data_IF_154522000957
#
_entry.id   IF_154522000957
#
_cell.length_a   1.000
_cell.length_b   1.000
_cell.length_c   1.000
_cell.angle_alpha   90.00
_cell.angle_beta   90.00
_cell.angle_gamma   90.00
#
_symmetry.space_group_name_H-M   'P 1'
#
loop_
_entity.id
_entity.type
_entity.pdbx_description
1 polymer ?
#
# COMPACT_ATOMS: atom_id res chain seq x y z
N UNK A 1 -50.72 -25.48 12.52
CA UNK A 1 -49.41 -25.47 13.63
C UNK A 1 -48.72 -24.50 13.23
N UNK A 2 -48.48 -23.74 14.91
CA UNK A 2 -47.79 -22.70 15.10
C UNK A 2 -46.48 -23.35 15.34
N UNK A 3 -45.17 -22.14 14.76
CA UNK A 3 -43.74 -22.53 15.11
C UNK A 3 -43.48 -21.51 16.24
N UNK A 4 -42.28 -21.49 16.72
CA UNK A 4 -42.21 -20.93 17.71
C UNK A 4 -40.17 -20.76 17.50
N UNK A 5 -39.97 -19.91 16.98
CA UNK A 5 -37.97 -19.97 17.12
C UNK A 5 -37.55 -20.01 18.38
N UNK A 6 -36.39 -20.56 18.65
CA UNK A 6 -35.74 -20.56 19.64
C UNK A 6 -34.45 -20.94 19.70
N UNK A 7 -33.61 -20.54 20.22
CA UNK A 7 -32.20 -20.80 20.39
C UNK A 7 -31.85 -21.45 21.86
N UNK A 8 -30.87 -22.45 20.97
CA UNK A 8 -30.60 -23.55 22.21
C UNK A 8 -30.07 -23.11 23.34
N UNK A 9 -30.41 -24.04 24.51
CA UNK A 9 -29.79 -23.36 25.73
C UNK A 9 -30.10 -22.27 26.79
N UNK A 10 -30.98 -21.46 26.04
CA UNK A 10 -31.76 -20.04 26.80
C UNK A 10 -32.86 -20.80 27.63
N UNK A 11 -33.65 -19.94 28.50
CA UNK A 11 -34.74 -19.95 29.13
C UNK A 11 -35.75 -19.34 28.46
N UNK A 12 -36.99 -19.91 27.92
CA UNK A 12 -37.93 -20.08 27.05
C UNK A 12 -39.47 -19.74 27.76
N UNK A 13 -40.19 -19.20 27.61
CA UNK A 13 -41.75 -19.46 28.07
C UNK A 13 -43.09 -19.34 27.03
N UNK A 14 -43.49 -19.99 26.95
CA UNK A 14 -44.59 -20.29 25.80
C UNK A 14 -45.90 -19.92 26.81
N UNK A 15 -46.19 -19.07 26.42
CA UNK A 15 -48.31 -18.46 26.78
C UNK A 15 -48.98 -18.88 25.91
N UNK A 16 -49.44 -19.57 26.49
CA UNK A 16 -51.47 -19.52 25.69
C UNK A 16 -52.11 -19.26 26.43
N UNK A 17 -53.03 -18.39 25.32
CA UNK A 17 -53.89 -18.06 26.47
C UNK A 17 -55.60 -18.48 25.11
N UNK A 18 -56.39 -18.62 26.59
CA UNK A 18 -57.64 -19.00 25.69
C UNK A 18 -58.76 -17.78 26.21
N UNK A 19 -59.90 -17.72 24.73
CA UNK A 19 -60.48 -17.33 24.97
C UNK A 19 -62.17 -17.66 25.36
N UNK A 20 -62.79 -17.09 26.88
CA UNK A 20 -63.76 -17.76 27.35
C UNK A 20 -65.20 -17.40 27.04
N UNK A 21 -65.06 -16.34 26.92
CA UNK A 21 -66.32 -15.57 26.42
C UNK A 21 -66.62 -14.41 26.72
N UNK A 22 -68.09 -13.98 26.92
CA UNK A 22 -68.26 -12.93 27.84
C UNK A 22 -69.35 -13.22 29.02
N UNK A 23 -69.33 -14.44 29.44
CA UNK A 23 -69.90 -14.62 30.63
C UNK A 23 -68.63 -15.76 31.38
N UNK A 24 -68.06 -15.70 32.79
CA UNK A 24 -67.42 -16.72 33.11
C UNK A 24 -68.22 -17.97 32.65
N UNK A 25 -67.45 -19.12 32.10
CA UNK A 25 -68.29 -20.51 32.64
C UNK A 25 -68.11 -21.02 34.08
N UNK A 26 -68.63 -22.38 34.14
CA UNK A 26 -68.33 -22.39 35.55
C UNK A 26 -67.23 -23.76 35.76
N UNK A 27 -66.98 -24.36 34.52
CA UNK A 27 -65.95 -25.12 34.20
C UNK A 27 -64.99 -24.69 33.59
N UNK A 28 -64.08 -24.46 33.67
CA UNK A 28 -62.50 -24.05 32.82
C UNK A 28 -61.46 -24.99 33.03
N UNK A 29 -61.09 -25.55 31.91
CA UNK A 29 -59.57 -25.91 32.31
C UNK A 29 -58.75 -25.75 30.92
N UNK A 30 -57.49 -24.91 31.54
CA UNK A 30 -56.38 -24.84 30.43
C UNK A 30 -55.07 -25.24 30.88
N UNK A 31 -54.52 -25.98 30.08
CA UNK A 31 -53.26 -26.77 30.26
C UNK A 31 -52.31 -27.41 29.46
N UNK A 32 -51.27 -27.48 29.56
CA UNK A 32 -50.11 -27.73 28.58
C UNK A 32 -49.62 -29.29 28.94
N UNK A 33 -49.28 -29.74 27.82
CA UNK A 33 -49.29 -31.35 27.43
C UNK A 33 -48.02 -31.19 26.34
N UNK A 34 -47.07 -31.98 27.01
CA UNK A 34 -45.61 -32.02 26.47
C UNK A 34 -45.61 -33.72 26.22
N UNK A 35 -45.82 -34.10 25.18
CA UNK A 35 -45.25 -35.41 24.69
C UNK A 35 -46.65 -35.61 25.28
N UNK A 36 -47.43 -35.83 25.30
CA UNK A 36 -48.81 -36.52 25.90
C UNK A 36 -48.80 -36.26 27.34
N UNK A 37 -48.17 -35.85 28.27
CA UNK A 37 -47.80 -35.69 29.24
C UNK A 37 -47.99 -34.05 30.08
N UNK A 38 -48.34 -34.73 31.77
CA UNK A 38 -48.64 -33.74 32.16
C UNK A 38 -47.38 -32.59 32.57
N UNK A 39 -46.79 -31.54 32.11
CA UNK A 39 -45.71 -30.70 32.91
C UNK A 39 -45.79 -30.78 35.10
N UNK A 40 -44.87 -30.85 35.13
CA UNK A 40 -44.35 -30.76 36.61
C UNK A 40 -44.86 -29.08 36.70
N UNK A 41 -45.78 -28.93 37.96
CA UNK A 41 -45.85 -27.55 39.01
C UNK A 41 -44.20 -26.71 39.07
N UNK A 42 -44.28 -25.68 38.53
CA UNK A 42 -43.03 -25.06 39.11
C UNK A 42 -43.06 -24.84 40.63
N UNK A 43 -44.20 -24.98 41.30
CA UNK A 43 -44.19 -24.61 42.62
C UNK A 43 -44.03 -26.14 43.97
N UNK A 44 -43.91 -26.96 43.33
CA UNK A 44 -44.01 -28.31 43.83
C UNK A 44 -42.49 -28.63 44.28
N UNK A 45 -41.05 -28.02 44.71
CA UNK A 45 -39.57 -27.71 44.57
C UNK A 45 -39.03 -28.45 45.54
N UNK A 46 -38.72 -29.98 45.23
CA UNK A 46 -37.41 -30.13 46.21
C UNK A 46 -36.30 -30.19 44.89
N UNK A 47 -35.13 -29.61 45.14
CA UNK A 47 -33.36 -29.67 45.02
C UNK A 47 -33.30 -30.81 43.31
N UNK A 48 -34.11 -30.58 42.76
CA UNK A 48 -33.87 -31.01 41.26
C UNK A 48 -34.43 -30.11 40.27
N UNK A 49 -34.38 -29.43 39.70
CA UNK A 49 -34.93 -28.55 38.86
C UNK A 49 -35.82 -29.16 37.49
N UNK A 50 -36.99 -29.28 37.29
CA UNK A 50 -37.22 -30.13 35.94
C UNK A 50 -36.87 -29.00 35.52
N UNK A 51 -36.44 -29.61 33.76
CA UNK A 51 -36.28 -28.69 32.71
C UNK A 51 -37.42 -27.60 32.09
N UNK A 52 -38.86 -28.52 31.99
CA UNK A 52 -39.73 -27.90 31.57
C UNK A 52 -40.70 -27.71 32.92
N UNK A 53 -41.29 -26.37 33.94
CA UNK A 53 -42.55 -26.70 34.54
C UNK A 53 -43.62 -25.51 34.03
N UNK A 54 -44.78 -25.86 34.35
CA UNK A 54 -46.08 -24.98 34.06
C UNK A 54 -46.10 -23.85 35.32
N UNK A 55 -46.80 -23.34 35.32
CA UNK A 55 -47.24 -21.92 36.03
C UNK A 55 -48.46 -22.07 36.38
N UNK A 56 -48.69 -21.33 37.27
CA UNK A 56 -50.20 -21.26 37.92
C UNK A 56 -51.43 -20.72 37.29
N UNK A 57 -52.47 -21.10 36.61
CA UNK A 57 -53.21 -20.94 35.62
C UNK A 57 -54.39 -19.48 36.03
N UNK A 58 -54.02 -18.53 35.64
CA UNK A 58 -54.89 -17.08 35.50
C UNK A 58 -55.67 -16.82 34.96
N UNK A 59 -56.45 -16.04 35.59
CA UNK A 59 -57.86 -15.69 34.84
C UNK A 59 -58.04 -14.03 34.66
N UNK A 60 -57.98 -13.70 33.39
CA UNK A 60 -57.54 -12.32 33.14
C UNK A 60 -59.18 -11.94 32.68
N UNK A 61 -59.39 -10.71 33.02
CA UNK A 61 -61.16 -9.64 31.97
C UNK A 61 -60.33 -8.55 31.63
N UNK A 62 -60.55 -8.57 30.42
CA UNK A 62 -60.51 -7.24 29.49
C UNK A 62 -61.64 -6.55 29.14
N UNK A 63 -62.15 -6.11 29.62
CA UNK A 63 -62.99 -5.37 29.17
C UNK A 63 -64.44 -5.99 29.93
N UNK A 64 -65.16 -6.40 29.14
CA UNK A 64 -66.12 -7.46 28.94
C UNK A 64 -66.28 -8.75 28.69
N UNK A 65 -64.94 -9.06 28.67
CA UNK A 65 -64.03 -10.14 27.96
C UNK A 65 -63.54 -11.20 28.66
N UNK A 66 -63.23 -12.52 29.00
CA UNK A 66 -62.97 -13.08 29.81
C UNK A 66 -61.83 -14.17 28.81
N UNK A 67 -60.47 -13.76 29.59
CA UNK A 67 -59.25 -15.48 28.91
C UNK A 67 -59.27 -16.16 30.02
N UNK A 68 -58.85 -16.86 29.74
CA UNK A 68 -57.60 -17.56 30.38
C UNK A 68 -56.19 -18.01 30.07
N UNK A 69 -55.38 -17.90 30.92
CA UNK A 69 -53.85 -18.04 30.55
C UNK A 69 -52.96 -18.95 31.07
N UNK A 70 -52.38 -19.26 30.57
CA UNK A 70 -51.39 -20.12 31.23
C UNK A 70 -50.03 -20.60 30.75
N UNK A 71 -49.04 -20.18 31.29
CA UNK A 71 -47.49 -20.49 31.21
C UNK A 71 -46.72 -21.51 31.14
N UNK A 72 -46.19 -22.36 30.34
CA UNK A 72 -45.08 -22.82 30.27
C UNK A 72 -43.82 -22.50 30.16
N UNK A 73 -42.99 -22.52 31.29
CA UNK A 73 -41.72 -22.54 31.43
C UNK A 73 -40.51 -23.45 31.24
N UNK A 74 -39.86 -23.14 29.87
CA UNK A 74 -38.48 -24.13 30.07
C UNK A 74 -37.53 -23.74 30.28
N UNK A 75 -36.37 -23.99 31.00
CA UNK A 75 -35.33 -23.50 32.19
C UNK A 75 -34.11 -23.96 30.90
N UNK A 76 -33.96 -24.42 30.23
CA UNK A 76 -32.93 -25.02 29.22
C UNK A 76 -33.37 -25.81 27.86
N UNK A 77 -33.42 -24.91 26.96
CA UNK A 77 -34.36 -25.75 25.43
C UNK A 77 -32.83 -26.69 25.04
N UNK A 78 -33.24 -27.73 24.84
CA UNK A 78 -32.58 -28.76 24.55
C UNK A 78 -32.83 -29.16 22.60
N UNK A 79 -32.45 -29.65 22.03
CA UNK A 79 -32.17 -30.30 20.82
C UNK A 79 -33.63 -31.21 20.90
N UNK A 80 -33.76 -32.36 21.83
CA UNK A 80 -34.35 -33.41 22.24
C UNK A 80 -36.44 -32.61 21.90
N UNK A 81 -36.10 -31.60 22.77
CA UNK A 81 -37.28 -30.47 22.76
C UNK A 81 -38.11 -30.68 21.17
N UNK A 82 -37.16 -29.71 20.35
CA UNK A 82 -37.47 -29.78 19.32
C UNK A 82 -38.00 -30.69 18.38
N UNK A 83 -38.37 -31.84 18.65
CA UNK A 83 -39.15 -33.41 18.43
C UNK A 83 -39.94 -33.58 18.71
N UNK A 84 -39.92 -32.72 20.15
CA UNK A 84 -41.73 -33.09 20.74
C UNK A 84 -42.78 -32.02 20.33
N UNK A 85 -44.17 -32.58 20.46
CA UNK A 85 -45.01 -31.39 20.21
C UNK A 85 -45.51 -30.74 21.65
N UNK A 86 -45.37 -29.13 21.88
CA UNK A 86 -46.10 -29.03 23.03
C UNK A 86 -47.63 -28.53 22.76
N UNK A 87 -48.46 -28.96 23.28
CA UNK A 87 -50.00 -28.48 23.12
C UNK A 87 -50.75 -28.32 24.09
N UNK A 88 -51.51 -27.13 24.08
CA UNK A 88 -51.87 -26.27 24.96
C UNK A 88 -53.70 -26.94 24.51
N UNK A 89 -54.04 -26.82 25.82
CA UNK A 89 -55.58 -27.42 25.57
C UNK A 89 -56.64 -26.74 26.35
N UNK A 90 -57.76 -26.28 25.81
CA UNK A 90 -58.55 -25.61 26.45
C UNK A 90 -59.82 -26.19 26.66
N UNK A 91 -60.50 -26.85 27.41
CA UNK A 91 -61.83 -26.87 27.60
C UNK A 91 -62.65 -25.91 28.34
N UNK A 92 -63.67 -25.67 28.12
CA UNK A 92 -64.74 -25.29 28.38
C UNK A 92 -65.93 -26.04 28.08
N UNK A 93 -66.95 -26.19 29.37
CA UNK A 93 -68.07 -26.61 29.46
C UNK A 93 -68.09 -27.88 28.84
N UNK A 94 -68.70 -28.52 27.35
CA UNK A 94 -68.39 -29.69 26.57
C UNK A 94 -67.88 -29.45 25.42
N UNK A 95 -67.15 -28.15 24.96
CA UNK A 95 -66.20 -27.77 24.20
C UNK A 95 -64.41 -27.82 24.07
N UNK A 96 -63.56 -28.63 23.71
CA UNK A 96 -62.52 -28.72 23.68
C UNK A 96 -61.44 -28.24 22.45
N UNK A 97 -60.76 -27.13 22.62
CA UNK A 97 -60.00 -26.65 21.65
C UNK A 97 -58.29 -26.75 22.03
N UNK A 98 -57.77 -27.70 21.03
CA UNK A 98 -56.65 -27.95 20.84
C UNK A 98 -55.58 -27.45 20.18
N UNK A 99 -54.30 -26.72 20.71
CA UNK A 99 -53.37 -26.10 19.66
C UNK A 99 -52.02 -26.87 20.02
N UNK A 100 -51.32 -26.89 18.84
CA UNK A 100 -50.37 -27.51 19.21
C UNK A 100 -49.32 -26.73 18.56
N UNK A 101 -47.89 -26.46 18.93
CA UNK A 101 -46.73 -25.25 18.87
C UNK A 101 -45.54 -26.64 18.98
N UNK A 102 -44.64 -26.29 17.53
CA UNK A 102 -43.69 -27.00 17.44
C UNK A 102 -42.20 -25.85 17.32
N UNK A 103 -41.12 -26.32 17.88
CA UNK A 103 -40.43 -25.50 18.37
C UNK A 103 -39.23 -25.48 17.08
N UNK A 104 -39.15 -24.94 16.52
CA UNK A 104 -37.91 -24.65 15.13
C UNK A 104 -36.39 -23.97 15.82
N UNK A 105 -35.50 -24.50 15.43
CA UNK A 105 -33.76 -23.82 15.59
C UNK A 105 -33.65 -22.59 14.70
N UNK A 106 -33.55 -21.09 15.63
CA UNK A 106 -33.82 -20.36 15.22
C UNK A 106 -32.25 -20.15 14.92
N UNK A 107 -31.40 -19.64 13.77
CA UNK A 107 -30.18 -19.52 13.26
C UNK A 107 -29.56 -18.42 13.70
N UNK A 108 -29.07 -18.49 14.78
CA UNK A 108 -28.19 -17.45 14.39
C UNK A 108 -26.51 -17.81 14.17
N UNK A 109 -26.60 -16.82 12.89
CA UNK A 109 -25.40 -16.88 11.87
C UNK A 109 -24.38 -15.89 12.79
N UNK A 110 -23.97 -16.12 14.15
CA UNK A 110 -23.04 -15.83 14.79
C UNK A 110 -21.83 -16.33 13.93
N UNK A 111 -21.50 -15.69 12.83
CA UNK A 111 -20.42 -15.51 12.18
C UNK A 111 -19.22 -14.81 13.04
N UNK A 112 -18.16 -15.91 13.39
CA UNK A 112 -17.35 -15.63 14.49
C UNK A 112 -16.65 -14.31 14.27
N UNK A 113 -16.70 -13.04 15.11
CA UNK A 113 -16.05 -12.07 14.95
C UNK A 113 -14.80 -11.99 14.76
N UNK A 114 -13.89 -13.08 14.65
CA UNK A 114 -12.48 -13.19 15.04
C UNK A 114 -11.74 -13.70 13.69
N UNK A 115 -13.02 -13.96 12.76
CA UNK A 115 -12.46 -14.15 11.34
C UNK A 115 -12.81 -12.67 10.69
N UNK A 116 -13.26 -11.92 10.89
CA UNK A 116 -13.18 -10.89 10.17
C UNK A 116 -12.41 -9.83 11.16
N UNK A 117 -12.05 -10.12 11.96
CA UNK A 117 -10.72 -9.27 12.87
C UNK A 117 -9.06 -9.00 12.03
N UNK A 118 -9.26 -10.85 12.34
CA UNK A 118 -8.19 -11.38 11.63
C UNK A 118 -7.67 -10.98 9.90
N UNK A 119 -8.89 -11.26 9.02
CA UNK A 119 -8.76 -10.91 7.72
C UNK A 119 -8.60 -9.03 7.54
N UNK A 120 -9.17 -8.04 8.77
CA UNK A 120 -8.78 -7.10 8.42
C UNK A 120 -7.32 -6.73 8.98
N UNK A 121 -7.10 -7.40 9.99
CA UNK A 121 -5.30 -7.29 10.18
C UNK A 121 -4.17 -7.72 8.68
N UNK A 122 -5.07 -8.89 8.90
CA UNK A 122 -3.77 -9.16 7.15
C UNK A 122 -3.72 -8.68 6.38
N UNK A 123 -5.07 -7.73 6.19
CA UNK A 123 -5.07 -6.58 4.78
C UNK A 123 -4.80 -4.79 5.33
N UNK A 124 -4.69 -5.02 6.21
CA UNK A 124 -4.27 -3.75 6.71
C UNK A 124 -2.36 -4.03 7.20
N UNK A 125 -2.02 -5.13 7.21
CA UNK A 125 -0.34 -5.93 7.28
C UNK A 125 -0.20 -5.92 5.46
N UNK A 126 -0.59 -6.48 4.43
CA UNK A 126 -0.25 -6.46 3.37
C UNK A 126 -0.59 -5.04 3.10
N UNK A 127 -1.18 -4.06 3.12
CA UNK A 127 -1.32 -2.71 2.55
C UNK A 127 -0.15 -1.54 3.10
N UNK A 128 0.32 -2.14 4.35
CA UNK A 128 1.87 -1.91 4.96
C UNK A 128 2.90 -2.34 4.02
N UNK A 129 3.09 -3.41 3.88
CA UNK A 129 3.77 -3.98 2.99
C UNK A 129 4.18 -3.63 1.48
N UNK A 130 3.24 -3.14 1.05
CA UNK A 130 3.40 -2.92 -0.35
C UNK A 130 3.73 -1.41 -0.38
N UNK A 131 3.24 -0.74 0.48
CA UNK A 131 3.97 0.68 0.93
C UNK A 131 4.87 1.02 1.19
N UNK A 132 5.91 -0.06 1.88
CA UNK A 132 7.16 -0.30 2.68
C UNK A 132 8.17 -0.29 1.50
N UNK A 133 7.28 -1.46 0.35
CA UNK A 133 8.30 -1.90 -0.80
C UNK A 133 8.25 -0.64 -2.09
N UNK A 134 6.50 0.11 -1.93
CA UNK A 134 7.02 1.09 -3.07
C UNK A 134 8.50 2.11 -2.22
N UNK A 135 8.05 2.54 -1.32
CA UNK A 135 8.81 3.86 -0.55
C UNK A 135 10.31 3.00 -1.13
N UNK A 136 10.62 1.67 -0.57
CA UNK A 136 12.18 1.20 -1.03
C UNK A 136 12.68 1.30 -2.06
N UNK A 137 11.63 1.04 -3.07
CA UNK A 137 11.78 1.06 -4.62
C UNK A 137 12.15 2.59 -5.10
N UNK A 138 11.74 3.14 -4.58
CA UNK A 138 11.97 4.99 -4.86
C UNK A 138 12.70 5.44 -4.48
N UNK A 139 12.96 4.97 -3.25
CA UNK A 139 14.45 5.35 -2.25
C UNK A 139 15.53 4.52 -3.43
N UNK A 140 15.87 3.76 -3.74
CA UNK A 140 16.58 2.70 -4.50
C UNK A 140 15.91 2.69 -5.96
N UNK A 141 15.40 3.22 -6.39
CA UNK A 141 15.44 3.46 -7.73
C UNK A 141 16.75 3.31 -8.79
N UNK A 142 17.63 4.41 -8.27
CA UNK A 142 18.70 4.30 -8.52
C UNK A 142 19.72 3.47 -8.83
N UNK A 143 19.66 2.44 -7.32
CA UNK A 143 20.38 1.49 -7.19
C UNK A 143 19.82 0.23 -8.23
N UNK A 144 18.67 0.14 -8.14
CA UNK A 144 17.84 -1.00 -8.46
C UNK A 144 18.04 -0.83 -10.41
N UNK A 145 18.13 0.30 -11.14
CA UNK A 145 18.03 0.50 -12.54
C UNK A 145 19.59 0.16 -12.66
N UNK A 146 20.95 0.94 -12.27
CA UNK A 146 22.31 0.28 -11.83
C UNK A 146 22.72 -1.34 -12.29
N UNK A 147 21.94 -2.00 -10.81
CA UNK A 147 21.60 -3.50 -10.94
C UNK A 147 21.12 -4.28 -12.05
N UNK A 148 19.97 -3.56 -12.36
CA UNK A 148 19.17 -3.85 -13.41
C UNK A 148 20.20 -4.38 -14.96
N UNK A 149 21.09 -3.20 -15.00
CA UNK A 149 22.01 -2.64 -16.05
C UNK A 149 23.17 -3.92 -16.19
N UNK A 150 23.04 -4.25 -14.86
CA UNK A 150 24.29 -5.11 -14.82
C UNK A 150 23.99 -6.53 -14.85
N UNK A 151 22.85 -7.07 -14.52
CA UNK A 151 22.33 -8.62 -14.48
C UNK A 151 21.65 -8.22 -16.07
N UNK A 152 21.44 -7.64 -17.11
CA UNK A 152 20.83 -7.84 -17.93
C UNK A 152 21.74 -7.59 -19.22
N UNK A 153 23.19 -7.07 -18.54
CA UNK A 153 24.57 -7.32 -19.33
C UNK A 153 23.89 -5.67 -20.82
N UNK A 154 23.81 -5.00 -20.23
CA UNK A 154 23.23 -3.92 -21.30
C UNK A 154 24.25 -2.83 -21.43
N UNK A 155 24.76 -3.10 -22.78
CA UNK A 155 25.59 -2.59 -23.51
C UNK A 155 25.28 -1.35 -24.66
N UNK A 156 25.06 -0.26 -24.34
CA UNK A 156 24.15 0.96 -25.29
C UNK A 156 25.73 1.42 -26.10
N UNK A 157 26.90 0.61 -25.63
CA UNK A 157 27.90 0.95 -26.61
C UNK A 157 28.61 0.55 -27.60
N UNK A 158 28.02 -0.69 -27.60
CA UNK A 158 28.17 -1.58 -28.69
C UNK A 158 27.29 -1.37 -30.18
N UNK A 159 28.47 -0.91 -30.93
CA UNK A 159 28.09 -1.00 -32.64
C UNK A 159 27.18 0.55 -32.87
N UNK A 160 27.28 1.49 -32.06
CA UNK A 160 26.92 2.96 -32.40
C UNK A 160 28.01 3.95 -33.16
N UNK A 161 29.25 3.65 -33.45
CA UNK A 161 30.00 4.17 -34.14
C UNK A 161 30.66 5.30 -33.08
N UNK A 162 30.54 5.57 -32.03
CA UNK A 162 30.85 6.77 -31.19
C UNK A 162 32.34 6.14 -30.38
N UNK A 163 33.67 7.02 -30.62
CA UNK A 163 34.52 6.77 -30.05
C UNK A 163 34.60 7.35 -28.30
N UNK A 164 33.81 7.86 -27.28
CA UNK A 164 33.87 8.00 -26.37
C UNK A 164 32.75 7.78 -25.77
N UNK A 165 32.69 7.78 -24.28
CA UNK A 165 31.29 7.61 -23.72
C UNK A 165 30.89 9.22 -23.23
N UNK A 166 31.93 9.91 -22.93
CA UNK A 166 31.56 11.18 -22.43
C UNK A 166 32.91 12.29 -22.70
N UNK A 167 32.06 13.30 -23.74
CA UNK A 167 33.05 14.72 -23.53
C UNK A 167 33.22 15.74 -22.57
N UNK A 168 34.26 15.55 -21.74
CA UNK A 168 34.28 16.29 -20.16
C UNK A 168 34.76 17.89 -20.96
N UNK A 169 34.02 18.80 -20.47
CA UNK A 169 34.39 20.48 -20.89
C UNK A 169 33.76 21.04 -19.37
N UNK A 170 35.09 21.73 -18.88
CA UNK A 170 35.21 22.37 -17.69
C UNK A 170 35.78 24.11 -18.10
N UNK A 171 35.86 24.89 -17.74
CA UNK A 171 36.75 26.22 -17.86
C UNK A 171 37.26 25.97 -17.23
N UNK A 172 38.90 26.40 -18.05
CA UNK A 172 40.29 27.23 -18.06
C UNK A 172 40.08 28.34 -17.55
N UNK A 173 39.71 28.67 -16.28
CA UNK A 173 39.72 29.79 -15.81
C UNK A 173 41.59 30.42 -15.04
N UNK A 174 41.87 31.50 -15.99
CA UNK A 174 43.44 31.57 -15.61
C UNK A 174 43.58 32.68 -14.47
N UNK A 175 42.50 33.18 -13.69
CA UNK A 175 42.66 34.02 -12.49
C UNK A 175 42.04 33.40 -10.99
N UNK A 176 41.46 32.46 -11.43
CA UNK A 176 41.18 31.15 -9.77
C UNK A 176 42.05 30.28 -9.00
N UNK A 177 42.66 30.98 -7.95
CA UNK A 177 43.94 30.40 -6.83
C UNK A 177 43.46 29.11 -6.76
N UNK A 178 42.41 28.14 -6.88
CA UNK A 178 42.17 26.85 -6.56
C UNK A 178 42.17 25.69 -7.54
N UNK A 179 43.55 25.17 -7.37
CA UNK A 179 43.59 23.59 -8.33
C UNK A 179 42.20 22.87 -7.82
N UNK A 180 41.55 23.12 -7.39
CA UNK A 180 40.60 22.00 -6.69
C UNK A 180 39.44 21.36 -7.84
N UNK A 181 39.69 22.55 -8.97
CA UNK A 181 38.48 22.29 -9.82
C UNK A 181 39.13 21.43 -10.89
N UNK A 182 40.27 22.00 -11.26
CA UNK A 182 40.86 21.30 -12.00
C UNK A 182 41.63 20.28 -11.61
N UNK A 183 41.86 19.79 -10.74
CA UNK A 183 41.94 18.55 -10.06
C UNK A 183 41.19 18.01 -9.98
N UNK A 184 39.82 18.09 -9.54
CA UNK A 184 38.53 17.36 -9.64
C UNK A 184 38.34 17.26 -11.55
N UNK A 185 38.45 17.87 -12.19
CA UNK A 185 38.13 17.24 -13.46
C UNK A 185 39.27 16.22 -14.55
N UNK A 186 40.49 16.53 -14.30
CA UNK A 186 41.72 15.68 -14.53
C UNK A 186 42.28 14.53 -13.84
N UNK A 187 42.25 14.51 -12.53
CA UNK A 187 42.32 13.14 -11.81
C UNK A 187 40.34 12.78 -11.32
N UNK A 188 40.26 13.46 -10.20
CA UNK A 188 39.17 12.81 -9.35
C UNK A 188 38.04 12.11 -10.44
N UNK A 189 37.37 12.50 -11.33
CA UNK A 189 36.52 12.38 -12.48
C UNK A 189 37.26 10.90 -13.39
N UNK A 190 38.60 11.13 -13.85
CA UNK A 190 38.78 10.05 -14.65
C UNK A 190 39.02 9.11 -13.92
N UNK A 191 39.88 9.15 -12.73
CA UNK A 191 40.13 8.11 -12.31
C UNK A 191 38.66 7.16 -11.59
N UNK A 192 37.53 8.25 -11.22
CA UNK A 192 36.54 6.96 -10.60
C UNK A 192 35.53 6.86 -12.16
N UNK A 193 35.58 7.45 -13.19
CA UNK A 193 34.54 7.17 -13.87
C UNK A 193 35.53 6.29 -15.28
N UNK A 194 36.43 6.02 -15.51
CA UNK A 194 38.05 5.42 -16.15
C UNK A 194 37.72 3.83 -15.52
N UNK A 195 38.60 4.03 -14.22
CA UNK A 195 39.46 3.15 -13.49
C UNK A 195 38.25 2.32 -12.93
N UNK A 196 37.22 2.93 -12.34
CA UNK A 196 36.14 2.03 -11.63
C UNK A 196 34.88 1.76 -12.21
N UNK A 197 34.71 2.35 -13.44
CA UNK A 197 33.69 2.05 -14.23
C UNK A 197 33.81 1.54 -15.47
N UNK A 198 35.13 1.82 -16.03
CA UNK A 198 35.68 1.20 -17.44
C UNK A 198 35.05 2.19 -18.30
N UNK A 199 34.42 3.56 -18.70
CA UNK A 199 34.26 4.62 -19.40
C UNK A 199 35.21 5.03 -20.02
N UNK A 200 35.62 5.48 -21.85
CA UNK A 200 36.25 6.04 -22.36
C UNK A 200 35.99 7.37 -22.37
N UNK A 201 36.42 8.39 -21.60
CA UNK A 201 36.27 10.14 -21.66
C UNK A 201 37.41 10.80 -22.35
N UNK A 202 36.80 11.75 -22.83
CA UNK A 202 37.58 12.59 -24.05
C UNK A 202 37.12 13.89 -23.18
N UNK A 203 38.47 14.60 -22.71
CA UNK A 203 38.91 15.38 -21.77
C UNK A 203 40.10 16.44 -22.66
N UNK A 204 39.37 17.80 -23.12
CA UNK A 204 39.92 18.48 -24.00
C UNK A 204 41.75 18.92 -23.80
N UNK A 205 42.19 19.24 -22.78
CA UNK A 205 43.11 19.54 -22.25
C UNK A 205 43.95 18.17 -22.22
N UNK A 206 43.61 16.70 -22.12
CA UNK A 206 44.25 15.78 -22.39
C UNK A 206 44.27 15.04 -23.30
N UNK A 207 43.34 15.16 -24.25
CA UNK A 207 43.21 14.34 -25.34
C UNK A 207 44.01 14.78 -26.83
N UNK A 208 43.70 16.35 -26.65
CA UNK A 208 43.63 17.47 -27.80
C UNK A 208 45.27 17.65 -27.57
N UNK A 209 46.16 17.72 -28.79
CA UNK A 209 47.17 17.47 -28.75
C UNK A 209 46.87 19.35 -28.89
N UNK A 210 48.82 19.84 -28.32
CA UNK A 210 49.00 21.13 -28.39
C UNK A 210 49.47 21.50 -29.64
N UNK A 211 48.72 21.56 -30.23
CA UNK A 211 49.63 22.23 -31.78
C UNK A 211 48.13 22.86 -33.02
N UNK A 212 47.09 22.31 -33.15
CA UNK A 212 46.28 21.72 -33.71
C UNK A 212 44.59 21.88 -33.18
N UNK A 213 44.21 23.09 -32.55
CA UNK A 213 42.57 23.14 -31.93
C UNK A 213 42.01 24.64 -33.33
N UNK A 214 41.50 24.03 -34.08
CA UNK A 214 40.50 24.86 -34.44
C UNK A 214 39.11 24.60 -33.91
N UNK A 215 38.26 25.32 -33.65
CA UNK A 215 37.12 25.54 -33.13
C UNK A 215 36.61 24.27 -33.77
N UNK A 216 36.48 23.90 -35.34
CA UNK A 216 35.71 22.58 -36.01
C UNK A 216 35.80 21.69 -34.75
N UNK A 217 36.94 21.29 -34.11
CA UNK A 217 37.55 19.94 -33.68
C UNK A 217 36.58 20.04 -32.58
N UNK A 218 36.10 20.89 -31.52
CA UNK A 218 35.31 20.22 -30.32
C UNK A 218 34.25 19.85 -30.91
N UNK A 219 33.30 20.51 -31.55
CA UNK A 219 31.90 19.80 -32.47
C UNK A 219 32.41 18.44 -32.43
N UNK A 220 33.57 18.47 -33.29
CA UNK A 220 33.89 16.94 -34.10
C UNK A 220 34.02 16.06 -32.62
N UNK A 221 34.55 16.40 -31.36
CA UNK A 221 34.43 15.74 -30.35
C UNK A 221 33.26 15.58 -29.42
N UNK A 222 32.49 15.86 -29.37
CA UNK A 222 31.10 16.63 -29.09
C UNK A 222 30.51 14.89 -29.64
N UNK A 223 30.45 15.77 -31.22
CA UNK A 223 29.65 14.21 -32.09
C UNK A 223 30.53 12.99 -31.81
N UNK A 224 31.16 12.64 -31.60
CA UNK A 224 32.14 10.99 -31.56
C UNK A 224 31.75 10.82 -29.97
N UNK A 225 31.10 11.49 -29.62
CA UNK A 225 30.52 11.57 -27.92
C UNK A 225 29.71 10.74 -27.22
N UNK A 226 28.84 9.92 -26.53
CA UNK A 226 27.50 9.77 -26.68
C UNK A 226 27.01 10.57 -25.02
N UNK A 227 27.96 11.45 -24.51
CA UNK A 227 27.46 12.44 -23.42
C UNK A 227 28.07 13.79 -23.79
N UNK A 228 27.94 14.47 -23.21
CA UNK A 228 28.61 15.93 -22.94
C UNK A 228 28.20 15.78 -21.00
N UNK A 229 29.50 16.03 -20.52
CA UNK A 229 29.43 16.28 -19.26
C UNK A 229 30.30 17.85 -19.02
N UNK A 230 29.29 18.65 -18.49
CA UNK A 230 29.81 20.16 -18.14
C UNK A 230 30.18 20.71 -16.53
N UNK A 231 31.14 20.77 -16.32
CA UNK A 231 31.52 21.14 -15.15
C UNK A 231 31.23 22.59 -14.73
N UNK A 232 30.16 22.54 -13.55
CA UNK A 232 29.92 24.18 -13.54
C UNK A 232 30.56 24.80 -12.07
N UNK A 233 31.20 25.34 -12.48
CA UNK A 233 32.21 26.65 -11.35
C UNK A 233 30.97 27.97 -11.28
N UNK A 234 31.70 28.72 -10.06
CA UNK A 234 31.26 29.61 -9.59
C UNK A 234 31.89 30.78 -10.47
N UNK A 235 32.69 30.71 -11.68
CA UNK A 235 33.46 31.84 -12.24
C UNK A 235 32.92 31.20 -13.83
N UNK A 236 32.02 30.73 -14.16
CA UNK A 236 31.45 30.32 -15.53
C UNK A 236 31.25 31.07 -16.77
N UNK A 237 31.32 32.64 -16.02
CA UNK A 237 30.82 33.80 -16.90
C UNK A 237 32.14 34.51 -17.12
N UNK A 238 32.93 34.57 -17.32
CA UNK A 238 34.25 35.39 -18.49
C UNK A 238 35.12 34.77 -18.98
N UNK A 239 34.83 34.17 -20.21
CA UNK A 239 36.14 33.66 -21.11
C UNK A 239 35.30 33.95 -22.55
N UNK A 240 36.06 33.56 -23.93
CA UNK A 240 36.24 34.18 -24.75
C UNK A 240 35.56 32.06 -25.59
N UNK A 241 36.03 31.35 -24.42
CA UNK A 241 35.63 29.73 -24.27
C UNK A 241 33.80 29.51 -24.18
N UNK A 242 33.95 30.55 -23.56
CA UNK A 242 31.83 30.38 -23.36
C UNK A 242 31.23 30.21 -24.70
N UNK A 243 31.97 31.17 -25.68
CA UNK A 243 31.00 31.10 -26.79
C UNK A 243 31.12 30.16 -27.83
N UNK A 244 32.27 29.46 -27.55
CA UNK A 244 32.53 28.66 -28.38
C UNK A 244 32.35 27.17 -28.02
N UNK A 245 31.98 26.76 -27.23
CA UNK A 245 31.11 26.16 -26.10
C UNK A 245 29.81 26.09 -25.90
N UNK A 246 29.35 27.65 -26.29
CA UNK A 246 27.88 28.11 -26.01
C UNK A 246 26.98 27.28 -27.68
N UNK A 247 28.09 27.75 -28.58
CA UNK A 247 27.12 27.21 -30.20
C UNK A 247 27.17 25.74 -30.08
N UNK A 248 28.25 24.76 -29.95
CA UNK A 248 28.20 22.95 -29.26
C UNK A 248 27.24 22.95 -28.46
N UNK A 249 27.18 23.69 -27.54
CA UNK A 249 25.94 22.82 -26.90
C UNK A 249 24.65 23.57 -27.34
N UNK A 250 24.46 24.69 -27.60
CA UNK A 250 23.38 25.16 -28.30
C UNK A 250 22.96 23.71 -29.75
N UNK A 251 23.60 23.72 -30.47
CA UNK A 251 23.70 22.41 -31.03
C UNK A 251 23.10 21.20 -30.87
N UNK A 252 23.74 20.98 -29.39
CA UNK A 252 23.38 19.86 -28.64
C UNK A 252 22.18 19.56 -28.19
N UNK A 253 22.05 20.66 -27.89
CA UNK A 253 20.60 20.94 -27.21
C UNK A 253 19.40 20.77 -28.17
N UNK A 254 19.84 21.28 -29.27
CA UNK A 254 18.45 21.67 -30.25
C UNK A 254 18.64 20.37 -31.02
N UNK A 255 19.71 19.93 -31.45
CA UNK A 255 19.70 18.26 -32.62
C UNK A 255 19.24 16.94 -31.68
N UNK A 256 19.29 17.39 -29.91
CA UNK A 256 19.35 16.31 -28.98
C UNK A 256 20.17 15.16 -29.35
N UNK A 257 21.24 15.36 -30.05
CA UNK A 257 21.89 14.65 -30.47
C UNK A 257 22.51 13.75 -29.78
N UNK A 258 23.42 14.38 -28.75
CA UNK A 258 24.00 14.45 -27.43
C UNK A 258 23.39 14.49 -26.16
N UNK A 259 23.49 13.79 -25.08
CA UNK A 259 22.77 13.94 -23.64
C UNK A 259 23.64 14.62 -22.98
N UNK A 260 23.19 15.99 -22.27
CA UNK A 260 24.15 16.88 -21.22
C UNK A 260 23.55 16.48 -20.12
N UNK A 261 24.77 16.21 -19.42
CA UNK A 261 25.20 16.05 -18.09
C UNK A 261 25.71 17.09 -17.30
N UNK A 262 25.07 18.41 -16.44
CA UNK A 262 25.59 19.21 -15.55
C UNK A 262 26.18 18.58 -14.09
N UNK A 263 27.68 19.30 -14.16
CA UNK A 263 28.10 18.78 -12.23
C UNK A 263 28.18 20.51 -11.92
N UNK A 264 27.19 20.50 -10.95
CA UNK A 264 27.50 21.70 -10.04
C UNK A 264 28.55 21.15 -9.45
N UNK A 265 29.90 21.68 -9.22
CA UNK A 265 31.45 21.64 -8.85
C UNK A 265 31.00 22.39 -7.57
N UNK A 266 30.24 23.50 -7.27
CA UNK A 266 29.80 24.09 -6.22
C UNK A 266 28.76 24.94 -6.49
N UNK A 267 28.19 25.40 -5.04
CA UNK A 267 26.60 25.60 -5.47
C UNK A 267 26.08 27.23 -5.99
N UNK A 268 26.30 27.62 -7.15
CA UNK A 268 25.68 28.53 -7.51
C UNK A 268 24.29 29.07 -6.70
N UNK A 269 24.74 30.41 -6.64
CA UNK A 269 23.65 31.39 -5.59
C UNK A 269 22.97 31.70 -6.23
N UNK A 270 23.60 32.60 -7.57
CA UNK A 270 22.23 32.95 -9.02
C UNK A 270 22.30 32.18 -10.16
N UNK A 271 21.51 31.45 -10.88
CA UNK A 271 21.17 30.68 -11.83
C UNK A 271 20.88 32.00 -12.92
N UNK A 272 21.07 33.10 -12.79
CA UNK A 272 21.07 34.23 -14.01
C UNK A 272 22.49 34.04 -15.05
N UNK A 273 23.09 34.00 -14.36
CA UNK A 273 24.29 33.89 -15.41
C UNK A 273 24.59 33.03 -16.44
N UNK A 274 23.93 31.92 -15.75
CA UNK A 274 23.95 30.08 -16.65
C UNK A 274 23.54 31.19 -18.04
N UNK A 275 24.32 30.82 -19.20
CA UNK A 275 23.10 30.80 -20.59
C UNK A 275 22.00 30.08 -21.04
N UNK A 276 21.23 30.98 -21.42
CA UNK A 276 19.37 30.36 -21.77
C UNK A 276 19.94 28.89 -21.64
N UNK A 277 21.01 28.23 -22.74
CA UNK A 277 20.48 26.70 -23.15
C UNK A 277 20.67 26.26 -21.83
N UNK A 278 21.56 26.35 -21.15
CA UNK A 278 21.76 25.51 -19.88
C UNK A 278 20.50 25.36 -19.04
N UNK A 279 19.69 26.96 -18.92
CA UNK A 279 18.76 27.14 -18.42
C UNK A 279 17.73 26.13 -18.64
N UNK A 280 17.65 25.95 -19.64
CA UNK A 280 16.72 24.92 -19.83
C UNK A 280 17.15 23.47 -20.16
N UNK A 281 17.99 23.15 -19.35
CA UNK A 281 17.85 21.98 -18.76
C UNK A 281 17.29 21.16 -17.97
N UNK A 282 16.41 20.23 -18.20
CA UNK A 282 16.02 19.48 -16.96
C UNK A 282 16.44 18.82 -16.22
N UNK A 283 16.10 19.37 -14.53
CA UNK A 283 16.78 18.97 -13.42
C UNK A 283 17.37 17.93 -13.05
N UNK A 284 16.52 16.99 -13.50
CA UNK A 284 17.31 15.55 -13.38
C UNK A 284 18.61 14.98 -14.15
N UNK A 285 19.01 16.06 -14.92
CA UNK A 285 20.41 15.78 -15.98
C UNK A 285 21.65 16.45 -14.60
N UNK A 286 20.95 17.44 -13.93
CA UNK A 286 22.01 18.20 -12.64
C UNK A 286 22.51 17.72 -11.26
N UNK A 287 23.89 16.94 -11.40
CA UNK A 287 24.14 16.79 -10.33
C UNK A 287 25.18 17.24 -9.45
N UNK A 288 24.75 17.26 -7.99
CA UNK A 288 25.73 18.56 -6.98
C UNK A 288 26.85 18.04 -6.37
N UNK A 289 28.33 18.12 -6.62
CA UNK A 289 29.30 17.87 -5.79
C UNK A 289 28.91 18.32 -4.32
N UNK A 290 29.44 17.25 -3.47
CA UNK A 290 29.23 17.97 -2.11
C UNK A 290 30.05 17.21 -0.98
N UNK A 291 31.63 18.09 -1.63
CA UNK A 291 32.98 17.53 -1.29
C UNK A 291 33.08 16.24 -0.48
N UNK A 292 33.09 16.21 0.60
CA UNK A 292 32.96 15.32 1.51
C UNK A 292 32.27 14.15 2.00
N UNK A 293 31.10 14.19 1.51
CA UNK A 293 29.84 13.51 1.03
C UNK A 293 29.85 12.54 -0.50
N UNK A 294 31.01 13.45 -1.35
CA UNK A 294 30.85 12.89 -3.37
C UNK A 294 32.17 12.09 -3.07
N UNK A 295 33.49 12.52 -1.93
CA UNK A 295 33.86 11.75 -2.34
C UNK A 295 33.80 10.13 -2.36
N UNK A 296 33.57 9.57 -1.63
CA UNK A 296 33.86 8.09 -1.93
C UNK A 296 32.76 7.49 -3.12
N UNK A 297 33.96 6.57 -3.90
CA UNK A 297 32.29 5.87 -4.87
C UNK A 297 31.62 5.63 -4.72
N UNK A 298 30.94 4.99 -3.77
CA UNK A 298 29.46 4.51 -3.69
C UNK A 298 28.54 5.69 -3.27
N UNK A 299 28.97 6.97 -3.61
CA UNK A 299 28.15 8.29 -3.03
C UNK A 299 26.77 8.35 -3.90
N UNK A 300 26.62 8.98 -3.69
CA UNK A 300 24.72 9.44 -4.08
C UNK A 300 25.13 10.22 -5.32
N UNK A 301 26.44 10.91 -5.31
CA UNK A 301 26.96 11.60 -6.68
C UNK A 301 26.94 10.87 -7.75
N UNK A 302 28.01 9.62 -7.39
CA UNK A 302 28.63 8.72 -8.25
C UNK A 302 27.59 7.87 -8.92
N UNK A 303 26.62 7.56 -8.21
CA UNK A 303 25.76 6.83 -8.34
C UNK A 303 24.78 7.19 -9.83
N UNK A 304 24.12 8.50 -9.36
CA UNK A 304 23.55 9.31 -9.90
C UNK A 304 24.20 10.01 -11.61
N UNK A 305 25.27 10.02 -11.50
CA UNK A 305 26.07 10.46 -12.78
C UNK A 305 26.59 9.08 -13.30
N UNK A 306 26.35 7.69 -13.12
CA UNK A 306 26.71 6.77 -13.63
C UNK A 306 24.93 6.26 -14.03
N UNK A 307 24.34 6.65 -13.82
CA UNK A 307 22.96 6.50 -14.09
C UNK A 307 22.47 7.40 -15.46
N UNK A 308 23.08 8.92 -15.20
CA UNK A 308 23.05 9.17 -16.60
C UNK A 308 24.15 9.16 -17.64
N UNK A 309 25.21 8.34 -17.06
CA UNK A 309 26.01 7.84 -18.49
C UNK A 309 25.17 6.67 -19.10
N UNK A 310 26.20 6.22 -20.52
CA UNK A 310 25.24 4.94 -20.97
C UNK A 310 25.80 3.76 -20.36
N UNK A 311 24.79 2.94 -20.87
CA UNK A 311 24.43 1.46 -20.08
C UNK A 311 26.18 0.59 -20.84
N UNK A 312 26.69 0.62 -19.47
CA UNK A 312 28.03 -0.24 -19.47
C UNK A 312 28.28 -1.42 -18.87
N UNK A 313 28.92 -2.87 -18.87
CA UNK A 313 29.16 -3.69 -18.35
C UNK A 313 30.41 -2.99 -17.26
N UNK A 314 29.82 -3.06 -16.07
CA UNK A 314 31.20 -3.32 -15.31
C UNK A 314 32.35 -3.73 -15.28
N UNK A 315 33.61 -3.65 -15.73
CA UNK A 315 34.48 -4.24 -15.38
C UNK A 315 34.89 -4.70 -13.93
#
# INVERSE_FOLDING_TARGET
>A
SSHVMLCLGKEEILNCTGFLGYYMPEDVNLYWLFNQTFPEKCSDIPKNEPSICEEEFKELRLGNKFYATRLLRIKKVTDEYMHHNFTCMLQVDERTQIKTVKLKKGSTRDLPVHIFTTGMVLAVLFACVAVAVVFVCVMFRVDLVLLYRNICRRDDTVGDGKEYDAFVSYLKDCFSPTGEEREFALKILPMVLEENFGYKLCIFERDVSPGGAVVDDIHSFIDKSRRLIIILSQNYISDKAIYELESGLHKALVEKKTKIILIEYMPISDYKFLPESLSLLPSKRVVKWKKSKSLPVNSRFWKNLRYLMPAKPTK
#
